data_IF_107918681151
#
_entry.id   IF_107918681151
#
_cell.length_a   1.000
_cell.length_b   1.000
_cell.length_c   1.000
_cell.angle_alpha   90.00
_cell.angle_beta   90.00
_cell.angle_gamma   90.00
#
_symmetry.space_group_name_H-M   'P 1'
#
loop_
_entity.id
_entity.type
_entity.pdbx_description
1 polymer ?
#
# COMPACT_ATOMS: atom_id res chain seq x y z
N UNK A 1 21.51 -1.64 -0.70
CA UNK A 1 20.10 -0.91 -1.38
C UNK A 1 20.71 -0.44 -2.56
N UNK A 2 21.32 0.55 -2.88
CA UNK A 2 21.54 0.92 -4.50
C UNK A 2 21.95 -0.07 -5.51
N UNK A 3 23.27 -0.98 -5.18
CA UNK A 3 23.99 -1.37 -5.77
C UNK A 3 22.89 -2.67 -6.13
N UNK A 4 21.44 -3.33 -5.97
CA UNK A 4 20.76 -3.95 -6.28
C UNK A 4 19.73 -3.32 -7.82
N UNK A 5 20.07 -2.51 -8.36
CA UNK A 5 19.66 -1.52 -9.18
C UNK A 5 20.46 -1.89 -10.50
N UNK A 6 20.31 -1.51 -11.68
CA UNK A 6 20.97 -1.58 -12.66
C UNK A 6 21.72 -0.02 -12.82
N UNK A 7 21.02 1.03 -12.25
CA UNK A 7 21.32 2.10 -13.13
C UNK A 7 21.49 2.31 -11.15
N UNK A 8 22.80 2.50 -10.45
CA UNK A 8 22.78 2.80 -8.97
C UNK A 8 22.58 4.66 -8.82
N UNK A 9 22.77 5.44 -9.63
CA UNK A 9 22.73 6.86 -9.57
C UNK A 9 21.10 7.16 -9.58
N UNK A 10 19.97 6.68 -10.19
CA UNK A 10 18.88 6.86 -9.91
C UNK A 10 18.44 6.13 -8.52
N UNK A 11 18.62 5.27 -8.30
CA UNK A 11 18.78 4.70 -7.45
C UNK A 11 18.77 5.38 -5.79
N UNK A 12 19.95 5.60 -5.95
CA UNK A 12 20.68 6.81 -5.21
C UNK A 12 19.60 8.10 -4.64
N UNK A 13 19.41 8.72 -5.91
CA UNK A 13 18.65 9.68 -5.51
C UNK A 13 17.08 9.68 -5.43
N UNK A 14 16.93 8.36 -5.99
CA UNK A 14 15.36 7.77 -4.61
C UNK A 14 15.33 7.31 -3.02
N UNK A 15 16.10 7.11 -3.37
CA UNK A 15 16.55 6.62 -2.09
C UNK A 15 17.28 8.02 -0.91
N UNK A 16 17.44 9.00 -1.52
CA UNK A 16 17.50 9.98 -0.63
C UNK A 16 16.13 10.83 -0.76
N UNK A 17 15.73 10.85 -1.41
CA UNK A 17 14.16 11.49 -1.55
C UNK A 17 13.33 10.87 -0.61
N UNK A 18 12.94 9.40 -0.42
CA UNK A 18 12.63 8.73 0.68
C UNK A 18 13.50 9.15 1.98
N UNK A 19 14.55 8.93 2.38
CA UNK A 19 15.25 9.69 3.25
C UNK A 19 14.76 10.96 3.83
N UNK A 20 14.46 12.04 2.83
CA UNK A 20 14.20 13.74 3.28
C UNK A 20 12.74 13.11 3.82
N UNK A 21 11.97 12.66 3.02
CA UNK A 21 10.67 12.41 3.24
C UNK A 21 10.21 11.14 4.23
N UNK A 22 10.74 10.72 4.64
CA UNK A 22 10.21 9.53 5.57
C UNK A 22 11.63 9.55 6.29
N UNK A 23 12.15 10.36 7.10
CA UNK A 23 13.29 10.78 7.86
C UNK A 23 13.48 9.44 9.40
N UNK A 24 12.19 9.67 10.00
CA UNK A 24 11.83 8.68 11.11
C UNK A 24 11.70 7.43 10.82
N UNK A 25 11.43 6.77 9.70
CA UNK A 25 11.51 5.57 9.56
C UNK A 25 11.94 5.12 8.39
N UNK A 26 13.27 5.73 8.06
CA UNK A 26 14.07 5.63 6.98
C UNK A 26 14.52 3.77 6.59
N UNK A 27 14.90 3.53 8.28
CA UNK A 27 15.03 2.09 8.52
C UNK A 27 14.58 1.34 7.57
N UNK A 28 12.87 0.88 7.91
CA UNK A 28 11.67 0.28 7.94
C UNK A 28 11.83 0.21 6.57
N UNK A 29 11.78 1.49 5.97
CA UNK A 29 11.24 1.83 4.16
C UNK A 29 12.50 1.38 3.69
N UNK A 30 13.93 1.52 3.71
CA UNK A 30 14.86 0.91 3.04
C UNK A 30 14.74 -0.75 3.70
N UNK A 31 14.55 -1.28 4.45
CA UNK A 31 14.43 -2.66 4.60
C UNK A 31 13.35 -3.75 3.36
N UNK A 32 11.91 -3.03 3.38
CA UNK A 32 11.22 -2.99 2.97
C UNK A 32 11.31 -3.18 1.25
N UNK A 33 12.27 -2.15 0.90
CA UNK A 33 12.16 -1.83 -0.40
C UNK A 33 13.51 -3.29 -0.65
N UNK A 34 14.69 -3.18 0.47
CA UNK A 34 15.42 -4.41 -0.26
C UNK A 34 14.74 -5.48 -0.42
N UNK A 35 14.00 -6.25 0.61
CA UNK A 35 12.89 -7.55 0.76
C UNK A 35 12.18 -7.63 -0.30
N UNK A 36 11.72 -6.36 -1.03
CA UNK A 36 11.03 -6.45 -2.37
C UNK A 36 11.85 -6.80 -3.37
N UNK A 37 12.89 -6.00 -3.31
CA UNK A 37 14.15 -6.48 -4.57
C UNK A 37 14.67 -7.49 -4.54
N UNK A 38 14.61 -8.47 -3.15
CA UNK A 38 15.43 -9.73 -3.08
C UNK A 38 13.83 -10.57 -3.50
N UNK A 39 13.14 -10.53 -3.67
CA UNK A 39 12.28 -11.65 -4.06
C UNK A 39 12.02 -11.53 -5.44
N UNK A 40 12.64 -10.68 -5.86
CA UNK A 40 12.01 -10.77 -7.34
C UNK A 40 13.80 -11.06 -8.49
N UNK A 41 13.33 -11.66 -8.94
CA UNK A 41 14.44 -12.60 -10.07
C UNK A 41 15.10 -11.18 -11.02
N UNK A 42 13.92 -10.88 -11.33
CA UNK A 42 13.85 -10.18 -12.44
C UNK A 42 14.04 -8.73 -12.19
N UNK A 43 15.56 -8.47 -12.80
CA UNK A 43 15.39 -7.03 -12.43
C UNK A 43 15.30 -5.67 -13.03
N UNK A 44 15.02 -6.56 -14.62
CA UNK A 44 14.37 -5.23 -15.46
C UNK A 44 12.79 -5.04 -14.84
N UNK A 45 12.09 -5.52 -13.78
CA UNK A 45 10.71 -4.94 -13.33
C UNK A 45 10.58 -3.90 -11.96
N UNK A 46 12.38 -4.25 -11.71
CA UNK A 46 12.69 -3.44 -10.21
C UNK A 46 13.28 -1.86 -11.11
N UNK A 47 14.13 -2.30 -11.85
CA UNK A 47 14.52 -0.92 -12.88
C UNK A 47 13.41 0.06 -13.47
N UNK A 48 12.06 -0.59 -13.75
CA UNK A 48 10.98 -0.18 -14.40
C UNK A 48 10.56 0.67 -13.00
N UNK A 49 10.08 -0.23 -12.29
CA UNK A 49 9.13 0.20 -11.08
C UNK A 49 10.32 1.55 -10.45
N UNK A 50 11.41 1.28 -10.55
CA UNK A 50 12.06 2.92 -9.70
C UNK A 50 11.86 3.97 -10.77
N UNK A 51 12.04 3.82 -11.94
CA UNK A 51 11.14 5.01 -12.81
C UNK A 51 10.12 5.63 -12.86
N UNK A 52 9.15 4.84 -12.67
CA UNK A 52 7.63 5.07 -12.47
C UNK A 52 7.76 5.70 -10.88
N UNK A 53 8.18 5.14 -10.20
CA UNK A 53 8.27 5.61 -8.68
C UNK A 53 8.50 7.28 -8.54
N UNK A 54 9.66 7.55 -9.52
CA UNK A 54 10.65 8.85 -9.40
C UNK A 54 9.24 9.66 -10.60
N UNK A 55 8.64 8.83 -11.70
CA UNK A 55 8.35 10.46 -12.91
C UNK A 55 7.12 10.49 -11.83
N UNK A 56 6.29 9.69 -10.83
CA UNK A 56 4.85 10.18 -10.57
C UNK A 56 5.55 10.60 -8.92
N UNK A 57 6.61 10.61 -8.35
CA UNK A 57 6.96 11.44 -7.00
C UNK A 57 6.99 10.90 -5.88
N UNK A 58 6.57 9.10 -5.91
CA UNK A 58 6.01 8.00 -5.07
C UNK A 58 7.15 8.02 -4.12
N UNK A 59 7.85 8.54 -3.26
CA UNK A 59 8.85 8.16 -2.40
C UNK A 59 8.35 7.73 -0.98
N UNK A 60 7.97 6.40 -1.09
CA UNK A 60 7.90 5.54 0.07
C UNK A 60 8.20 4.09 -0.57
N UNK A 61 8.24 3.41 0.63
CA UNK A 61 8.56 2.01 0.37
C UNK A 61 7.10 1.16 -0.25
N UNK A 62 5.91 1.24 0.92
CA UNK A 62 4.99 0.97 0.04
C UNK A 62 4.73 0.89 -1.54
N UNK A 63 4.71 2.59 -1.38
CA UNK A 63 4.35 2.51 -3.12
C UNK A 63 5.40 1.81 -4.07
N UNK A 64 6.37 1.54 -3.72
CA UNK A 64 7.64 1.16 -4.65
C UNK A 64 7.21 -0.25 -4.75
N UNK A 65 6.21 -1.47 -3.46
CA UNK A 65 6.14 -2.32 -3.92
C UNK A 65 4.85 -2.46 -4.54
N UNK A 66 4.28 -1.50 -4.71
CA UNK A 66 3.04 -1.72 -5.21
C UNK A 66 3.03 -1.38 -6.53
N UNK A 67 3.74 -0.12 -7.09
CA UNK A 67 4.37 -0.25 -8.24
C UNK A 67 4.95 -1.62 -8.84
N UNK A 68 5.69 -2.29 -8.55
CA UNK A 68 6.29 -4.11 -8.67
C UNK A 68 5.84 -4.70 -8.77
N UNK A 69 4.69 -4.54 -7.67
CA UNK A 69 3.61 -6.30 -7.86
C UNK A 69 2.69 -5.34 -9.42
N UNK A 70 2.70 -4.17 -9.08
CA UNK A 70 1.62 -3.86 -10.42
C UNK A 70 2.35 -4.39 -11.57
N UNK A 71 3.83 -3.70 -11.76
CA UNK A 71 4.34 -4.29 -13.45
C UNK A 71 4.69 -6.11 -13.32
N UNK A 72 4.58 -6.34 -12.44
CA UNK A 72 4.45 -7.86 -12.48
C UNK A 72 3.36 -8.39 -12.69
N UNK A 73 2.12 -8.44 -12.18
CA UNK A 73 0.89 -8.48 -12.97
C UNK A 73 0.69 -8.04 -14.28
N UNK A 74 1.37 -6.72 -14.69
CA UNK A 74 1.28 -6.30 -16.24
C UNK A 74 1.41 -7.40 -17.09
N UNK A 75 3.00 -7.59 -16.63
CA UNK A 75 3.79 -8.96 -17.13
C UNK A 75 2.87 -10.25 -17.42
N UNK A 76 2.54 -10.37 -16.47
CA UNK A 76 1.65 -11.95 -16.50
C UNK A 76 0.39 -11.68 -17.28
N UNK A 77 -0.39 -10.53 -17.42
CA UNK A 77 -1.14 -10.45 -18.38
C UNK A 77 -1.00 -10.29 -19.73
N UNK A 78 -0.18 -9.76 -20.29
CA UNK A 78 0.60 -9.52 -21.28
C UNK A 78 1.38 -11.07 -22.06
N UNK A 79 1.91 -11.87 -20.90
CA UNK A 79 2.71 -13.07 -21.81
C UNK A 79 1.52 -14.39 -21.96
N UNK A 80 0.33 -14.14 -21.65
CA UNK A 80 -0.61 -15.04 -21.45
C UNK A 80 -1.78 -13.79 -22.59
N UNK A 81 -2.12 -14.31 -23.92
CA UNK A 81 -3.46 -14.17 -25.05
C UNK A 81 -3.89 -13.08 -24.14
N UNK A 82 -4.72 -11.89 -24.04
CA UNK A 82 -5.63 -11.08 -23.37
C UNK A 82 -6.90 -11.53 -23.50
N UNK A 83 -7.19 -12.32 -22.44
CA UNK A 83 -8.18 -12.32 -21.64
C UNK A 83 -8.99 -11.32 -20.63
N UNK A 84 -9.70 -9.94 -21.63
CA UNK A 84 -10.59 -8.97 -20.99
C UNK A 84 -10.75 -9.80 -19.73
N UNK A 85 -10.52 -10.03 -18.79
CA UNK A 85 -11.29 -9.87 -17.47
C UNK A 85 -10.92 -8.27 -17.21
N UNK A 86 -11.94 -7.61 -17.41
CA UNK A 86 -12.91 -6.49 -17.10
C UNK A 86 -13.05 -7.08 -15.66
N UNK A 87 -12.62 -6.39 -15.02
CA UNK A 87 -12.79 -7.24 -13.36
C UNK A 87 -14.22 -7.10 -13.14
N UNK A 88 -15.16 -8.11 -13.17
CA UNK A 88 -16.34 -8.15 -13.23
C UNK A 88 -16.41 -7.55 -11.34
N UNK A 89 -17.14 -5.97 -11.37
CA UNK A 89 -17.56 -5.45 -10.17
C UNK A 89 -18.99 -6.43 -9.94
N UNK A 90 -18.58 -7.65 -9.64
CA UNK A 90 -19.89 -8.62 -8.71
C UNK A 90 -20.43 -7.21 -8.11
N UNK A 91 -21.56 -6.60 -8.49
CA UNK A 91 -22.34 -5.81 -7.26
C UNK A 91 -22.63 -6.38 -6.13
N UNK A 92 -21.79 -5.80 -5.55
CA UNK A 92 -22.16 -6.98 -3.77
C UNK A 92 -23.38 -6.51 -3.32
N UNK A 93 -24.04 -7.78 -3.55
CA UNK A 93 -25.65 -8.25 -3.31
C UNK A 93 -25.43 -7.76 -1.84
N UNK A 94 -26.35 -6.88 -1.42
CA UNK A 94 -26.14 -6.48 -0.35
C UNK A 94 -28.02 -6.79 0.31
N UNK A 95 -27.60 -7.93 0.29
CA UNK A 95 -29.08 -9.14 0.70
C UNK A 95 -29.12 -8.84 2.29
N UNK A 96 -28.40 -8.10 2.55
CA UNK A 96 -28.78 -7.88 4.22
C UNK A 96 -28.44 -6.07 4.61
N UNK A 97 -29.42 -5.45 4.10
CA UNK A 97 -29.43 -4.17 4.52
C UNK A 97 -29.44 -3.87 6.18
N UNK A 98 -29.73 -5.21 6.90
CA UNK A 98 -29.47 -5.61 8.41
C UNK A 98 -28.17 -5.14 8.64
N UNK A 99 -27.34 -4.85 8.25
CA UNK A 99 -26.00 -4.64 9.01
C UNK A 99 -25.79 -2.99 8.59
N UNK A 100 -26.22 -2.45 8.10
CA UNK A 100 -25.58 -1.59 7.83
C UNK A 100 -26.54 -0.21 9.47
N UNK A 101 -27.84 -1.00 9.43
CA UNK A 101 -28.70 -0.22 10.90
C UNK A 101 -28.51 -0.82 12.03
N UNK A 102 -27.18 -1.35 12.24
CA UNK A 102 -26.52 -1.74 13.81
C UNK A 102 -26.48 -0.65 14.09
N UNK A 103 -26.60 0.20 15.54
CA UNK A 103 -26.44 1.16 16.09
C UNK A 103 -25.47 0.83 17.22
N UNK A 104 -24.96 1.09 17.72
CA UNK A 104 -24.75 0.58 19.18
C UNK A 104 -25.75 0.99 20.43
N UNK A 105 -25.50 0.19 21.07
CA UNK A 105 -26.81 1.02 22.67
C UNK A 105 -25.90 2.27 22.91
N UNK A 106 -27.36 3.22 22.90
CA UNK A 106 -27.31 4.20 23.32
C UNK A 106 -27.84 3.58 25.18
N UNK A 107 -27.06 4.19 26.20
CA UNK A 107 -27.11 4.03 27.33
C UNK A 107 -27.62 5.57 27.78
N UNK A 108 -28.84 5.09 28.83
CA UNK A 108 -29.45 6.60 28.91
C UNK A 108 -28.66 7.94 29.96
N UNK A 109 -28.64 8.75 29.64
CA UNK A 109 -27.64 10.12 30.11
C UNK A 109 -27.68 10.40 32.07
N UNK A 110 -28.98 9.81 32.57
CA UNK A 110 -29.64 9.97 34.36
C UNK A 110 -28.44 8.61 34.28
N UNK A 111 -27.78 7.84 34.20
CA UNK A 111 -27.40 6.68 34.54
C UNK A 111 -25.85 7.79 34.72
N UNK A 112 -25.70 8.42 33.80
CA UNK A 112 -23.90 9.46 34.81
C UNK A 112 -24.40 10.24 35.49
N UNK A 113 -25.66 10.85 35.46
CA UNK A 113 -26.28 11.80 36.30
C UNK A 113 -26.09 11.23 38.14
N UNK A 114 -26.71 10.42 37.98
CA UNK A 114 -27.11 9.34 39.10
C UNK A 114 -25.32 8.85 39.91
N UNK A 115 -24.63 8.74 39.05
CA UNK A 115 -23.44 8.71 40.09
C UNK A 115 -22.52 9.54 39.91
N UNK A 116 -22.93 10.62 39.28
CA UNK A 116 -22.13 12.41 39.81
C UNK A 116 -22.84 12.41 40.81
N UNK A 117 -24.36 12.13 40.60
CA UNK A 117 -25.27 12.94 42.09
C UNK A 117 -24.79 12.11 43.37
N UNK A 118 -24.04 10.87 43.10
CA UNK A 118 -23.79 10.34 44.44
C UNK A 118 -24.68 9.09 44.78
N UNK A 119 -25.69 8.95 43.96
CA UNK A 119 -27.28 8.40 44.59
C UNK A 119 -27.40 6.98 44.09
N UNK A 120 -26.05 6.11 43.47
CA UNK A 120 -25.75 4.86 43.47
C UNK A 120 -26.26 4.11 44.28
#
# INVERSE_FOLDING_TARGET
VAGHFTNEDEAAAFLEEVRKKRQRYIRDQLQMILREIKRIDQKSIIDIALRECMKKKLFCATDFIDMVRYIERQRQIHMTIPTEKEGSIHSVNIEHESLFQTTSQKRDVNEYLAVLEGQA
#
